data_IF_051919601456
#
_entry.id   IF_051919601456
#
_cell.length_a   1.000
_cell.length_b   1.000
_cell.length_c   1.000
_cell.angle_alpha   90.00
_cell.angle_beta   90.00
_cell.angle_gamma   90.00
#
_symmetry.space_group_name_H-M   'P 1'
#
loop_
_entity.id
_entity.type
_entity.pdbx_description
1 polymer ?
#
# COMPACT_ATOMS: atom_id res chain seq x y z
N UNK A 1 13.08 -75.56 56.99
CA UNK A 1 13.54 -76.18 56.41
C UNK A 1 14.85 -75.22 55.56
N UNK A 2 16.53 -75.29 56.20
CA UNK A 2 17.57 -74.92 54.74
C UNK A 2 17.76 -73.23 55.03
N UNK A 3 18.90 -72.92 55.36
CA UNK A 3 19.63 -71.61 55.18
C UNK A 3 19.86 -71.39 53.60
N UNK A 4 19.80 -69.97 53.05
CA UNK A 4 20.26 -69.39 51.83
C UNK A 4 21.68 -69.59 51.71
N UNK A 5 22.02 -70.14 50.37
CA UNK A 5 23.11 -68.72 49.55
C UNK A 5 22.42 -68.66 48.12
N UNK A 6 22.68 -67.53 47.46
CA UNK A 6 23.05 -67.30 45.97
C UNK A 6 22.73 -65.80 45.84
N UNK A 7 24.62 -65.71 45.91
CA UNK A 7 25.59 -64.47 45.01
C UNK A 7 24.85 -63.39 44.77
N UNK A 8 25.45 -62.02 44.76
CA UNK A 8 25.07 -60.80 44.05
C UNK A 8 25.24 -60.18 42.78
N UNK A 9 24.60 -59.86 42.11
CA UNK A 9 25.02 -59.21 41.09
C UNK A 9 25.37 -57.89 40.78
N UNK A 10 26.14 -56.97 40.76
CA UNK A 10 26.26 -55.88 40.85
C UNK A 10 26.93 -55.55 39.16
N UNK A 11 25.67 -54.57 38.99
CA UNK A 11 25.78 -53.90 37.57
C UNK A 11 26.55 -52.75 37.50
N UNK A 12 27.26 -52.38 37.92
CA UNK A 12 28.05 -51.23 37.54
C UNK A 12 28.16 -50.67 36.18
N UNK A 13 28.01 -49.10 35.87
CA UNK A 13 28.66 -48.16 34.78
C UNK A 13 29.14 -49.01 33.42
N UNK A 14 28.69 -48.66 32.35
CA UNK A 14 29.22 -48.72 31.12
C UNK A 14 29.07 -47.38 30.59
N UNK A 15 28.77 -46.05 30.53
CA UNK A 15 29.08 -44.81 30.09
C UNK A 15 30.03 -44.75 29.59
N UNK A 16 30.08 -44.92 27.28
CA UNK A 16 31.28 -45.07 27.06
C UNK A 16 31.50 -43.31 26.89
N UNK A 17 32.30 -42.71 26.96
CA UNK A 17 32.93 -41.60 26.27
C UNK A 17 32.39 -41.11 24.89
N UNK A 18 30.95 -40.28 25.59
CA UNK A 18 31.00 -38.95 23.98
C UNK A 18 31.99 -38.46 23.67
N UNK A 19 32.73 -38.80 22.82
CA UNK A 19 33.47 -38.04 22.04
C UNK A 19 33.05 -36.89 21.31
N UNK A 20 32.66 -35.65 21.88
CA UNK A 20 32.41 -34.48 20.60
C UNK A 20 33.18 -33.46 20.61
N UNK A 21 33.61 -34.30 19.55
CA UNK A 21 35.03 -33.79 18.48
C UNK A 21 34.63 -32.55 18.00
N UNK A 22 34.60 -31.58 18.25
CA UNK A 22 34.41 -29.90 16.89
C UNK A 22 35.18 -31.07 15.48
N UNK A 23 34.65 -31.48 14.40
CA UNK A 23 35.25 -31.40 13.38
C UNK A 23 34.52 -30.19 12.67
N UNK A 24 35.39 -30.05 11.81
CA UNK A 24 35.29 -29.29 10.56
C UNK A 24 34.56 -30.04 9.67
N UNK A 25 33.13 -29.79 9.05
CA UNK A 25 32.24 -30.05 8.18
C UNK A 25 33.18 -30.45 6.57
N UNK A 26 32.88 -31.44 6.34
CA UNK A 26 33.70 -31.61 4.83
C UNK A 26 32.73 -31.25 3.69
N UNK A 27 33.83 -30.68 2.42
CA UNK A 27 32.98 -30.02 1.61
C UNK A 27 32.03 -30.65 1.14
N UNK A 28 31.83 -32.25 1.26
CA UNK A 28 30.57 -33.69 0.86
C UNK A 28 29.53 -33.30 1.87
N UNK A 29 29.86 -32.98 2.89
CA UNK A 29 28.99 -32.38 3.95
C UNK A 29 28.18 -31.77 3.69
N UNK A 30 29.16 -30.16 3.51
CA UNK A 30 28.64 -29.04 3.09
C UNK A 30 27.42 -28.94 1.80
N UNK A 31 27.66 -30.04 0.87
CA UNK A 31 27.19 -30.17 -0.37
C UNK A 31 25.56 -30.80 0.33
N UNK A 32 25.62 -31.60 1.57
CA UNK A 32 24.53 -32.39 1.61
C UNK A 32 23.28 -31.48 2.80
N UNK A 33 24.12 -30.08 2.69
CA UNK A 33 23.31 -28.79 3.70
C UNK A 33 22.81 -27.76 2.29
N UNK A 34 21.92 -28.37 1.55
CA UNK A 34 21.26 -27.50 0.31
C UNK A 34 20.32 -26.64 1.45
N UNK A 35 20.68 -25.28 1.66
CA UNK A 35 19.42 -24.27 2.09
C UNK A 35 19.07 -23.85 1.26
N UNK A 36 17.86 -23.74 1.37
CA UNK A 36 16.93 -23.23 0.71
C UNK A 36 17.23 -21.68 0.56
N UNK A 37 18.22 -20.93 0.78
CA UNK A 37 18.55 -19.85 1.15
C UNK A 37 19.01 -19.22 -0.59
N UNK A 38 18.69 -19.33 -1.43
CA UNK A 38 20.05 -18.27 -2.36
C UNK A 38 19.58 -17.07 -2.44
N UNK A 39 21.06 -16.46 -1.99
CA UNK A 39 21.35 -14.89 -1.92
C UNK A 39 21.90 -15.09 -3.41
N UNK A 40 21.67 -13.71 -4.17
CA UNK A 40 21.66 -13.31 -5.70
C UNK A 40 22.54 -12.10 -5.54
N UNK A 41 23.50 -11.89 -5.96
CA UNK A 41 23.95 -10.40 -5.91
C UNK A 41 23.84 -9.98 -7.46
N UNK A 42 23.34 -8.71 -7.84
CA UNK A 42 22.93 -8.37 -9.07
C UNK A 42 23.79 -6.90 -9.35
N UNK A 43 24.47 -6.66 -10.36
CA UNK A 43 24.52 -5.21 -10.95
C UNK A 43 24.06 -4.79 -11.76
N UNK A 44 23.59 -3.79 -11.57
CA UNK A 44 23.00 -2.84 -13.26
C UNK A 44 23.11 -1.20 -13.30
N UNK A 45 22.85 -0.92 -14.08
CA UNK A 45 23.54 0.40 -14.28
C UNK A 45 22.00 1.06 -15.34
N UNK A 46 21.35 1.80 -14.27
CA UNK A 46 20.52 3.26 -15.42
C UNK A 46 20.33 2.99 -16.79
N UNK A 47 19.71 2.78 -17.78
CA UNK A 47 19.65 3.24 -19.07
C UNK A 47 19.83 3.75 -19.58
N UNK A 48 19.06 5.22 -19.00
CA UNK A 48 19.55 6.66 -19.71
C UNK A 48 21.01 7.03 -19.63
N UNK A 49 21.59 7.34 -20.15
CA UNK A 49 23.07 7.71 -20.73
C UNK A 49 23.76 8.95 -19.71
N UNK A 50 22.71 9.77 -19.47
CA UNK A 50 22.88 10.92 -18.65
C UNK A 50 22.99 10.75 -17.58
N UNK A 51 22.56 9.34 -16.92
CA UNK A 51 21.94 9.15 -15.73
C UNK A 51 23.73 7.92 -14.95
N UNK A 52 24.57 8.64 -14.33
CA UNK A 52 25.56 8.54 -13.94
C UNK A 52 25.48 6.66 -12.56
N UNK A 53 23.90 6.51 -12.73
CA UNK A 53 23.93 5.66 -11.08
C UNK A 53 24.11 4.04 -11.66
N UNK A 54 24.85 3.31 -10.59
CA UNK A 54 24.98 1.87 -10.53
C UNK A 54 24.25 1.28 -9.56
N UNK A 55 24.00 0.09 -9.33
CA UNK A 55 23.00 -0.32 -8.58
C UNK A 55 23.36 -1.43 -8.51
N UNK A 56 23.54 -2.29 -6.88
CA UNK A 56 23.97 -3.33 -6.68
C UNK A 56 22.79 -3.93 -5.61
N UNK A 57 22.19 -4.85 -6.21
CA UNK A 57 20.67 -5.48 -5.46
C UNK A 57 21.44 -6.77 -4.72
N UNK A 58 21.24 -7.56 -3.73
CA UNK A 58 21.05 -8.27 -3.16
C UNK A 58 19.78 -8.68 -2.59
N UNK A 59 19.50 -10.33 -3.65
CA UNK A 59 18.32 -10.72 -3.16
C UNK A 59 18.45 -11.79 -2.00
N UNK A 60 17.15 -11.97 -1.06
CA UNK A 60 17.48 -12.73 0.01
C UNK A 60 16.68 -14.19 -0.12
N UNK A 61 16.27 -14.35 -1.28
CA UNK A 61 16.05 -15.54 -1.87
C UNK A 61 14.74 -16.50 -0.66
N UNK A 62 13.64 -15.54 0.02
CA UNK A 62 13.35 -16.31 1.01
C UNK A 62 11.67 -15.17 1.34
N UNK A 63 10.84 -15.86 1.91
CA UNK A 63 9.36 -15.63 1.95
C UNK A 63 8.99 -15.14 3.29
N UNK A 64 8.47 -13.88 4.05
CA UNK A 64 8.68 -13.34 5.30
C UNK A 64 7.00 -13.23 5.50
N UNK A 65 6.52 -13.80 6.19
CA UNK A 65 5.51 -13.57 7.29
C UNK A 65 5.55 -12.68 8.57
N UNK A 66 4.62 -12.00 8.89
CA UNK A 66 5.29 -10.71 9.97
C UNK A 66 3.82 -10.25 10.86
N UNK A 67 3.43 -10.01 11.50
CA UNK A 67 2.90 -9.67 12.87
C UNK A 67 3.85 -8.55 13.25
N UNK A 68 3.98 -7.80 13.44
CA UNK A 68 4.92 -6.37 13.89
C UNK A 68 4.06 -5.26 14.68
N UNK A 69 4.16 -4.26 15.38
CA UNK A 69 3.39 -3.30 15.89
C UNK A 69 4.97 -2.45 16.81
N UNK A 70 5.05 -1.13 16.19
CA UNK A 70 6.20 0.20 16.45
C UNK A 70 5.26 1.07 16.80
N UNK A 71 5.46 1.55 17.62
CA UNK A 71 5.01 2.72 17.77
C UNK A 71 5.12 4.37 17.52
N UNK A 72 6.02 4.20 16.70
CA UNK A 72 6.41 5.25 15.90
C UNK A 72 7.80 4.56 14.54
N UNK A 73 7.03 4.99 13.60
CA UNK A 73 8.54 4.70 12.91
C UNK A 73 8.34 6.30 11.76
N UNK A 74 9.55 7.04 12.60
CA UNK A 74 10.36 8.09 12.04
C UNK A 74 11.02 8.02 11.18
N UNK A 75 12.06 9.10 9.80
CA UNK A 75 13.35 8.47 9.19
C UNK A 75 12.85 10.29 8.44
N UNK A 76 14.14 10.19 8.54
CA UNK A 76 14.01 11.54 7.37
C UNK A 76 14.25 12.71 8.25
N UNK A 77 14.29 12.68 9.31
CA UNK A 77 14.22 14.21 10.57
C UNK A 77 15.29 15.16 10.38
N UNK A 78 14.92 16.08 9.08
CA UNK A 78 15.71 17.55 8.92
C UNK A 78 15.61 18.70 8.77
N UNK A 79 15.86 19.52 8.77
CA UNK A 79 14.84 21.10 8.31
C UNK A 79 15.19 21.37 6.77
N UNK A 80 13.90 21.10 5.87
CA UNK A 80 14.03 21.54 4.65
C UNK A 80 13.64 22.36 3.77
N UNK A 81 13.83 23.44 2.91
CA UNK A 81 13.29 24.86 3.04
C UNK A 81 11.76 24.78 2.17
N UNK A 82 11.07 25.14 2.16
CA UNK A 82 9.50 24.90 1.73
C UNK A 82 8.74 23.95 2.97
N UNK A 83 9.72 23.50 4.18
CA UNK A 83 8.49 22.10 4.81
C UNK A 83 8.69 22.89 6.12
N UNK A 84 7.44 23.01 7.09
CA UNK A 84 7.07 22.96 8.41
C UNK A 84 8.40 22.90 9.21
N UNK A 85 8.88 23.20 10.19
CA UNK A 85 10.34 23.18 11.15
C UNK A 85 9.52 21.75 11.94
N UNK A 86 10.70 20.95 11.89
CA UNK A 86 10.89 19.88 12.95
C UNK A 86 10.05 18.28 11.83
N UNK A 87 10.02 18.02 10.91
CA UNK A 87 9.01 17.61 10.75
C UNK A 87 10.11 16.55 9.36
N UNK A 88 9.34 15.16 9.83
CA UNK A 88 9.70 14.48 8.86
C UNK A 88 9.91 13.52 7.69
N UNK A 89 10.38 13.43 6.92
CA UNK A 89 9.86 12.59 5.76
C UNK A 89 9.17 11.66 6.05
N UNK A 90 9.30 10.50 6.53
CA UNK A 90 8.32 9.99 7.32
C UNK A 90 8.09 10.07 8.64
N UNK A 91 6.81 10.16 8.87
CA UNK A 91 6.15 10.10 9.95
C UNK A 91 5.20 9.42 9.99
N UNK A 92 5.02 8.29 10.95
CA UNK A 92 3.92 6.92 11.04
C UNK A 92 3.62 6.87 12.49
N UNK A 93 2.98 7.13 13.21
CA UNK A 93 2.14 6.65 14.63
C UNK A 93 1.61 5.22 14.44
N UNK A 94 1.45 4.47 15.71
CA UNK A 94 1.27 3.19 15.36
C UNK A 94 1.25 2.44 14.57
N UNK A 95 1.90 2.54 13.86
CA UNK A 95 2.67 1.51 12.58
C UNK A 95 2.57 -0.09 12.91
N UNK A 96 1.93 -0.35 12.20
CA UNK A 96 1.98 -2.32 11.95
C UNK A 96 1.94 -2.44 10.82
N UNK A 97 2.25 -4.04 10.67
CA UNK A 97 1.81 -4.45 9.58
C UNK A 97 1.41 -6.39 10.10
N UNK A 98 0.30 -6.44 9.00
CA UNK A 98 -0.47 -7.95 10.18
C UNK A 98 -1.40 -7.25 11.08
N UNK A 99 -2.33 -8.01 11.13
CA UNK A 99 -3.58 -7.72 12.34
C UNK A 99 -3.70 -9.41 12.95
N UNK A 100 -5.07 -8.83 14.24
CA UNK A 100 -5.64 -10.17 14.25
C UNK A 100 -6.74 -9.96 13.93
N UNK A 101 -7.43 -11.35 13.39
CA UNK A 101 -8.94 -11.55 12.51
C UNK A 101 -9.91 -11.47 13.86
N UNK A 102 -10.84 -10.48 13.72
CA UNK A 102 -11.90 -10.21 14.69
C UNK A 102 -13.08 -9.86 13.76
N UNK A 103 -14.31 -10.88 14.05
CA UNK A 103 -15.33 -10.76 13.37
C UNK A 103 -15.97 -9.44 13.41
N UNK A 104 -15.75 -9.11 14.72
CA UNK A 104 -16.96 -7.62 15.23
C UNK A 104 -16.23 -6.58 14.54
N UNK A 105 -14.80 -6.38 13.69
CA UNK A 105 -14.51 -5.43 12.63
C UNK A 105 -14.99 -6.05 11.81
N UNK A 106 -15.53 -6.83 11.17
CA UNK A 106 -16.11 -7.26 9.81
C UNK A 106 -17.68 -6.98 9.48
N UNK A 107 -18.21 -7.44 11.33
CA UNK A 107 -19.36 -7.10 11.14
C UNK A 107 -19.86 -5.64 11.19
N UNK A 108 -18.86 -4.95 11.53
CA UNK A 108 -19.06 -2.96 11.55
C UNK A 108 -18.63 -2.80 10.11
N UNK A 109 -18.18 -3.30 9.28
CA UNK A 109 -16.92 -3.07 8.31
C UNK A 109 -17.17 -4.32 7.07
N UNK A 110 -18.52 -4.53 6.57
CA UNK A 110 -18.37 -5.78 5.78
C UNK A 110 -17.88 -5.48 4.45
N UNK A 111 -17.85 -4.57 4.16
CA UNK A 111 -16.36 -3.94 2.41
C UNK A 111 -14.94 -4.21 2.80
N UNK A 112 -14.70 -4.18 4.05
CA UNK A 112 -13.37 -4.35 4.76
C UNK A 112 -12.77 -5.55 3.89
N UNK A 113 -11.56 -5.72 3.01
CA UNK A 113 -11.46 -6.84 2.56
C UNK A 113 -10.63 -7.82 3.55
N UNK A 114 -10.63 -8.98 2.55
CA UNK A 114 -10.08 -9.73 4.18
C UNK A 114 -9.14 -10.87 3.29
N UNK A 115 -8.31 -11.35 4.32
CA UNK A 115 -7.22 -12.03 3.89
C UNK A 115 -7.74 -13.33 3.76
N UNK A 116 -6.80 -14.77 3.30
CA UNK A 116 -7.30 -15.93 3.21
C UNK A 116 -6.25 -16.57 3.64
N UNK A 117 -5.76 -17.74 4.08
CA UNK A 117 -4.86 -18.88 3.85
C UNK A 117 -4.07 -19.23 2.48
N UNK A 118 -2.88 -19.87 2.75
CA UNK A 118 -2.72 -20.00 1.59
C UNK A 118 -3.44 -21.30 0.22
N UNK A 119 -4.20 -22.36 1.49
CA UNK A 119 -4.96 -23.20 1.48
C UNK A 119 -6.99 -22.69 1.33
N UNK A 120 -6.56 -21.24 0.53
CA UNK A 120 -8.32 -20.74 0.72
C UNK A 120 -8.96 -20.48 2.20
N UNK A 121 -8.93 -21.35 3.27
CA UNK A 121 -9.34 -21.28 4.36
C UNK A 121 -9.34 -20.27 5.09
N UNK A 122 -10.32 -19.75 6.19
CA UNK A 122 -10.40 -18.31 6.32
C UNK A 122 -9.78 -18.49 7.93
N UNK A 123 -9.12 -17.33 8.33
CA UNK A 123 -8.83 -17.32 9.43
C UNK A 123 -10.07 -17.27 10.28
N UNK A 124 -9.30 -18.00 11.82
CA UNK A 124 -10.23 -18.32 13.46
C UNK A 124 -10.21 -16.53 13.60
N UNK A 125 -11.42 -16.34 14.92
CA UNK A 125 -10.85 -15.33 15.27
C UNK A 125 -10.07 -14.89 16.46
N UNK A 126 -9.42 -14.10 16.51
CA UNK A 126 -8.41 -13.78 17.33
C UNK A 126 -6.86 -14.78 16.67
N UNK A 127 -6.79 -15.36 15.45
CA UNK A 127 -5.86 -15.59 14.72
C UNK A 127 -4.76 -14.28 13.84
N UNK A 128 -3.90 -14.66 13.92
CA UNK A 128 -3.02 -13.25 13.69
C UNK A 128 -2.74 -14.01 11.85
N UNK A 129 -3.08 -12.82 11.35
CA UNK A 129 -3.41 -12.77 9.87
C UNK A 129 -1.58 -11.79 9.49
N UNK A 130 -0.56 -12.51 8.36
CA UNK A 130 0.31 -12.04 8.24
C UNK A 130 0.58 -11.44 7.36
N UNK A 131 1.39 -10.08 7.23
CA UNK A 131 1.51 -9.16 6.27
C UNK A 131 2.77 -10.30 5.72
N UNK A 132 2.40 -10.56 4.19
CA UNK A 132 4.00 -11.10 4.01
C UNK A 132 4.56 -10.36 2.70
N UNK A 133 5.67 -10.65 2.75
CA UNK A 133 6.71 -9.73 1.86
C UNK A 133 7.77 -10.93 1.28
N UNK A 134 7.50 -11.50 -0.30
CA UNK A 134 8.25 -12.23 -1.28
C UNK A 134 8.87 -11.86 -1.99
N UNK A 135 10.56 -12.66 -1.85
CA UNK A 135 11.86 -12.10 -2.29
C UNK A 135 12.50 -10.58 -2.16
N UNK A 136 12.51 -10.58 -0.91
CA UNK A 136 13.05 -9.12 -0.46
C UNK A 136 14.19 -9.15 -0.64
N UNK A 137 14.69 -7.95 -0.91
CA UNK A 137 16.16 -7.30 -1.59
C UNK A 137 16.55 -6.34 -0.36
N UNK A 138 18.30 -5.96 -0.22
CA UNK A 138 18.76 -4.77 -0.27
C UNK A 138 19.36 -4.33 -1.70
N UNK A 139 19.36 -2.87 -1.78
CA UNK A 139 19.87 -2.25 -3.22
C UNK A 139 20.63 -0.94 -2.84
N UNK A 140 21.79 -0.99 -3.19
CA UNK A 140 22.63 -0.02 -2.73
C UNK A 140 23.13 1.07 -4.02
N UNK A 141 22.61 2.08 -4.47
CA UNK A 141 22.88 2.84 -5.87
C UNK A 141 23.99 3.91 -5.36
N UNK A 142 25.33 3.66 -6.42
CA UNK A 142 26.31 3.84 -6.26
C UNK A 142 26.72 5.54 -7.46
N UNK A 143 27.14 6.19 -7.43
CA UNK A 143 28.08 7.24 -8.15
C UNK A 143 29.04 6.56 -9.27
N UNK A 144 28.75 6.64 -10.22
CA UNK A 144 29.74 5.90 -11.19
C UNK A 144 31.36 6.53 -10.89
N UNK A 145 30.99 8.13 -11.33
CA UNK A 145 32.09 8.99 -10.90
C UNK A 145 33.29 8.46 -9.62
N UNK A 146 32.25 8.72 -8.73
CA UNK A 146 32.95 8.72 -7.20
C UNK A 146 33.18 7.38 -6.72
N UNK A 147 32.30 6.70 -7.32
CA UNK A 147 32.12 5.08 -6.85
C UNK A 147 31.55 5.02 -5.21
N UNK A 148 30.95 6.29 -4.80
CA UNK A 148 30.52 6.36 -3.23
C UNK A 148 28.91 6.14 -3.00
N UNK A 149 28.70 5.43 -2.39
CA UNK A 149 26.71 5.34 -1.75
C UNK A 149 25.93 6.15 -1.94
N UNK A 150 25.30 6.72 -2.56
CA UNK A 150 24.19 7.74 -3.01
C UNK A 150 23.42 7.43 -2.59
N UNK A 151 22.87 6.05 -2.54
CA UNK A 151 21.42 5.96 -1.90
C UNK A 151 21.51 4.07 -1.60
N UNK A 152 20.11 3.93 -0.84
CA UNK A 152 19.85 2.16 -0.09
C UNK A 152 18.82 2.24 0.01
N UNK A 153 18.21 0.86 -0.60
CA UNK A 153 16.96 0.55 -0.41
C UNK A 153 16.83 -0.59 0.26
N UNK A 154 15.76 -0.90 0.70
CA UNK A 154 14.90 -1.99 1.23
C UNK A 154 13.62 -2.56 0.16
N UNK A 155 13.53 -3.41 -0.51
CA UNK A 155 12.61 -4.04 -1.29
C UNK A 155 12.27 -5.06 -1.00
N UNK A 156 10.56 -5.05 -1.08
CA UNK A 156 9.33 -5.89 -0.26
C UNK A 156 9.54 -7.11 -1.46
N UNK A 157 10.25 -6.72 -3.06
CA UNK A 157 9.71 -8.04 -4.15
C UNK A 157 8.55 -7.43 -4.26
N UNK A 158 7.55 -8.92 -3.89
CA UNK A 158 6.17 -8.53 -3.79
C UNK A 158 5.55 -8.61 -2.65
N UNK A 159 4.55 -8.19 -2.14
CA UNK A 159 3.96 -7.58 -0.49
C UNK A 159 2.39 -7.79 -0.68
N UNK A 160 1.91 -8.31 0.23
CA UNK A 160 0.47 -8.42 0.58
C UNK A 160 0.34 -8.20 2.11
N UNK A 161 -1.14 -8.00 2.72
CA UNK A 161 -1.53 -7.81 3.95
C UNK A 161 -2.03 -6.48 4.10
N UNK A 162 -2.38 -5.91 5.25
CA UNK A 162 -2.42 -4.58 5.93
C UNK A 162 -1.68 -3.97 6.85
N UNK A 163 -1.61 -2.75 6.00
CA UNK A 163 -0.55 -2.04 6.72
C UNK A 163 -1.21 -0.92 7.94
N UNK A 164 -1.36 -0.72 9.00
CA UNK A 164 -1.89 0.17 9.94
C UNK A 164 -1.31 1.03 10.00
N UNK A 165 -1.58 2.42 10.74
CA UNK A 165 -0.68 3.49 11.13
C UNK A 165 -1.17 4.79 10.75
N UNK A 166 -1.04 5.81 11.66
CA UNK A 166 -1.70 6.97 11.31
C UNK A 166 -0.57 7.84 11.03
N UNK A 167 -0.68 8.03 9.25
CA UNK A 167 0.04 8.95 8.67
C UNK A 167 -0.06 10.01 9.36
N UNK A 168 1.20 10.86 9.23
CA UNK A 168 1.36 12.47 9.64
C UNK A 168 1.90 13.08 8.71
N UNK A 169 3.20 12.54 8.64
CA UNK A 169 3.93 13.38 7.13
C UNK A 169 4.34 11.98 6.29
N UNK A 170 4.66 12.03 4.56
CA UNK A 170 4.99 11.21 4.35
C UNK A 170 5.91 11.79 2.58
N UNK A 171 7.06 11.56 2.82
CA UNK A 171 7.93 11.34 1.38
C UNK A 171 7.91 10.37 0.48
N UNK A 172 7.11 10.37 -0.78
CA UNK A 172 7.03 8.89 -1.43
C UNK A 172 5.65 8.96 -2.22
N UNK A 173 5.43 7.97 -2.69
CA UNK A 173 4.22 7.90 -3.10
C UNK A 173 3.70 6.40 -2.73
N UNK A 174 2.01 7.16 -3.03
CA UNK A 174 1.46 6.07 -2.29
C UNK A 174 0.07 6.34 -3.28
N UNK A 175 -0.33 5.06 -3.73
CA UNK A 175 -1.62 5.24 -4.97
C UNK A 175 -2.53 4.78 -4.81
N UNK A 176 -3.72 5.08 -4.23
CA UNK A 176 -4.57 4.49 -3.99
C UNK A 176 -5.41 4.56 -4.79
N UNK A 177 -5.91 3.12 -5.21
CA UNK A 177 -7.48 3.14 -6.23
C UNK A 177 -8.74 3.42 -5.35
N UNK A 178 -9.73 4.41 -5.90
CA UNK A 178 -10.91 4.64 -4.98
C UNK A 178 -11.71 3.78 -6.22
N UNK A 179 -12.75 2.83 -5.76
CA UNK A 179 -13.37 1.96 -6.45
C UNK A 179 -14.80 2.02 -6.01
N UNK A 180 -15.81 2.45 -6.52
CA UNK A 180 -17.39 1.81 -6.20
C UNK A 180 -18.06 1.48 -6.97
N UNK A 181 -18.96 0.30 -6.33
CA UNK A 181 -20.05 -0.37 -7.16
C UNK A 181 -21.03 0.06 -6.93
N UNK A 182 -21.35 1.32 -6.40
CA UNK A 182 -23.12 1.63 -6.18
C UNK A 182 -23.03 1.70 -4.92
N UNK A 183 -22.22 1.40 -3.95
CA UNK A 183 -22.72 0.95 -2.49
C UNK A 183 -22.63 2.38 -1.37
N UNK A 184 -21.30 2.98 -2.15
CA UNK A 184 -20.90 3.98 -0.94
C UNK A 184 -21.52 5.18 -1.34
N UNK A 185 -22.21 5.88 -2.07
CA UNK A 185 -23.16 6.49 -2.62
C UNK A 185 -24.74 6.43 -2.01
N UNK A 186 -24.97 5.23 -1.73
CA UNK A 186 -26.64 5.04 -0.90
C UNK A 186 -26.54 5.26 0.47
N UNK A 187 -25.33 5.45 1.55
CA UNK A 187 -24.53 5.55 2.98
C UNK A 187 -24.44 6.84 2.95
N UNK A 188 -23.97 7.99 2.21
CA UNK A 188 -23.82 9.20 2.35
C UNK A 188 -25.17 10.02 3.10
N UNK A 189 -24.68 10.17 4.19
CA UNK A 189 -25.85 10.94 4.98
C UNK A 189 -26.07 12.24 4.91
N UNK A 190 -27.53 12.38 4.09
CA UNK A 190 -27.86 13.61 3.76
C UNK A 190 -27.76 15.14 4.88
N UNK A 191 -27.53 15.98 4.84
CA UNK A 191 -27.32 16.73 5.62
C UNK A 191 -27.75 18.22 4.32
N UNK A 192 -28.87 18.38 3.55
CA UNK A 192 -29.61 18.82 3.33
C UNK A 192 -28.96 19.72 2.28
N UNK A 193 -27.96 20.13 1.71
CA UNK A 193 -27.07 20.85 1.36
C UNK A 193 -26.63 20.84 -0.42
N UNK A 194 -26.61 21.52 -0.92
CA UNK A 194 -26.20 21.35 -2.31
C UNK A 194 -25.40 19.83 -3.33
N UNK A 195 -24.66 19.03 -2.16
CA UNK A 195 -24.43 17.65 -2.30
C UNK A 195 -26.07 16.89 -2.81
N UNK A 196 -27.06 17.09 -1.99
CA UNK A 196 -28.12 16.55 -2.11
C UNK A 196 -29.19 15.81 -3.85
N UNK A 197 -27.90 17.22 -4.72
CA UNK A 197 -28.86 17.70 -5.97
C UNK A 197 -27.97 16.36 -6.65
N UNK A 198 -26.68 16.54 -6.08
CA UNK A 198 -25.44 15.52 -6.45
C UNK A 198 -25.63 14.43 -6.20
N UNK A 199 -25.85 13.86 -5.87
CA UNK A 199 -26.20 12.51 -5.24
C UNK A 199 -27.81 11.98 -6.17
N UNK A 200 -28.51 12.60 -5.63
CA UNK A 200 -29.72 12.34 -6.71
C UNK A 200 -29.47 12.07 -8.46
N UNK A 201 -28.71 13.02 -8.58
CA UNK A 201 -28.03 13.36 -9.99
C UNK A 201 -27.10 12.05 -10.57
N UNK A 202 -26.57 11.37 -9.74
CA UNK A 202 -25.38 10.85 -10.00
C UNK A 202 -26.21 9.33 -10.05
N UNK A 203 -27.25 9.02 -8.68
CA UNK A 203 -28.53 7.78 -8.33
C UNK A 203 -28.69 7.26 -9.69
N UNK A 204 -28.99 7.84 -10.49
CA UNK A 204 -29.47 7.00 -12.17
C UNK A 204 -28.38 6.36 -13.12
N UNK A 205 -26.97 7.24 -12.65
CA UNK A 205 -25.69 6.68 -13.64
C UNK A 205 -25.05 5.58 -13.06
N UNK A 206 -25.43 5.31 -11.72
CA UNK A 206 -24.61 3.73 -11.22
C UNK A 206 -26.00 2.96 -10.75
N UNK A 207 -26.99 3.22 -10.55
CA UNK A 207 -28.05 1.69 -11.17
C UNK A 207 -27.85 0.94 -12.10
N UNK A 208 -27.22 1.76 -13.36
CA UNK A 208 -26.31 0.41 -14.24
C UNK A 208 -25.55 -0.04 -14.03
N UNK A 209 -24.50 -0.14 -13.48
CA UNK A 209 -23.88 -1.11 -12.65
C UNK A 209 -22.36 -0.85 -13.00
N UNK A 210 -22.01 0.08 -13.48
CA UNK A 210 -20.88 0.78 -14.09
C UNK A 210 -20.04 1.47 -12.58
N UNK A 211 -18.77 0.50 -12.32
CA UNK A 211 -17.89 0.97 -11.40
C UNK A 211 -17.18 2.89 -11.61
N UNK A 212 -17.54 3.53 -10.74
CA UNK A 212 -16.76 4.92 -10.62
C UNK A 212 -15.30 3.92 -9.96
N UNK A 213 -14.52 4.55 -10.68
CA UNK A 213 -12.86 4.34 -10.70
C UNK A 213 -12.16 5.90 -10.79
N UNK A 214 -11.48 5.59 -9.43
CA UNK A 214 -10.14 7.21 -9.35
C UNK A 214 -9.12 6.69 -9.03
N UNK A 215 -8.23 7.76 -9.09
CA UNK A 215 -7.34 7.22 -8.27
C UNK A 215 -6.81 8.52 -7.58
N UNK A 216 -5.76 8.42 -5.93
CA UNK A 216 -5.80 9.35 -4.71
C UNK A 216 -4.68 8.97 -4.80
N UNK A 217 -3.86 10.15 -4.70
CA UNK A 217 -2.45 10.53 -4.80
C UNK A 217 -2.02 11.18 -3.75
N UNK A 218 -0.16 11.32 -3.00
CA UNK A 218 -0.32 12.81 -1.67
C UNK A 218 -0.48 14.15 -2.59
N UNK A 219 -1.03 15.11 -2.24
CA UNK A 219 -1.55 15.80 -2.19
C UNK A 219 -1.21 17.12 -1.89
N UNK A 220 -1.38 18.13 -2.10
CA UNK A 220 -1.81 19.51 -1.47
C UNK A 220 -2.76 19.77 -0.95
N UNK A 221 -2.93 19.39 0.38
CA UNK A 221 -4.74 19.28 1.09
C UNK A 221 -5.39 20.63 1.58
N UNK A 222 -4.25 21.53 2.53
CA UNK A 222 -4.41 22.71 3.19
C UNK A 222 -5.16 23.44 2.66
N UNK A 223 -6.53 24.08 3.23
CA UNK A 223 -7.25 25.16 2.73
C UNK A 223 -6.08 26.55 2.81
N UNK A 224 -6.40 27.08 1.22
CA UNK A 224 -5.42 28.62 0.98
C UNK A 224 -4.17 27.93 1.05
N UNK A 225 -4.07 26.96 0.55
CA UNK A 225 -2.39 26.64 -0.25
C UNK A 225 -2.66 27.24 -1.50
N UNK A 226 -1.59 27.86 -2.30
CA UNK A 226 -1.66 28.08 -3.34
C UNK A 226 -1.49 27.03 -4.64
N UNK A 227 -0.99 25.93 -4.35
CA UNK A 227 -1.16 24.55 -4.85
C UNK A 227 -1.80 23.38 -4.55
N UNK A 228 -2.84 23.74 -3.96
CA UNK A 228 -3.82 22.91 -3.61
C UNK A 228 -4.51 21.68 -4.55
N UNK A 229 -4.60 20.62 -4.22
CA UNK A 229 -4.89 19.60 -5.01
C UNK A 229 -4.05 19.30 -6.05
N UNK A 230 -2.64 19.77 -6.18
CA UNK A 230 -1.59 19.39 -6.86
C UNK A 230 -0.87 18.22 -6.55
N UNK A 231 0.06 17.71 -7.01
CA UNK A 231 1.02 16.69 -6.30
C UNK A 231 1.68 16.82 -5.33
N UNK A 232 1.93 16.71 -3.62
CA UNK A 232 3.04 16.43 -2.81
C UNK A 232 3.74 15.17 -2.74
N UNK A 233 4.94 15.59 -3.48
CA UNK A 233 6.21 14.32 -3.72
C UNK A 233 6.84 14.18 -1.99
N UNK A 234 6.97 15.73 -1.07
CA UNK A 234 7.56 15.87 -0.55
C UNK A 234 6.48 16.32 1.24
N UNK A 235 6.96 15.13 2.31
CA UNK A 235 6.42 15.40 3.63
C UNK A 235 4.87 15.91 3.47
N UNK A 236 3.84 14.96 2.65
CA UNK A 236 2.31 15.08 2.27
C UNK A 236 2.03 14.70 3.25
N UNK A 237 0.84 15.42 3.86
CA UNK A 237 -0.09 15.81 5.16
C UNK A 237 -1.45 15.30 4.67
N UNK A 238 -1.21 15.40 3.12
CA UNK A 238 -2.76 14.65 2.70
C UNK A 238 -2.33 13.87 1.60
N UNK A 239 -3.69 13.26 1.73
CA UNK A 239 -4.05 12.21 -0.06
C UNK A 239 -5.67 12.78 -0.42
N UNK A 240 -5.82 12.63 -1.88
CA UNK A 240 -6.48 13.18 -2.33
C UNK A 240 -6.60 12.79 -4.21
N UNK A 241 -7.51 13.12 -4.63
CA UNK A 241 -7.78 12.97 -6.34
C UNK A 241 -7.20 14.39 -6.96
N UNK A 242 -6.06 13.92 -7.55
CA UNK A 242 -4.90 14.79 -7.80
C UNK A 242 -5.32 15.84 -9.35
N UNK A 243 -5.19 16.96 -9.51
CA UNK A 243 -5.54 18.42 -10.38
C UNK A 243 -5.36 17.17 -11.77
N UNK A 244 -6.53 17.52 -12.64
CA UNK A 244 -6.61 17.09 -13.57
C UNK A 244 -7.04 15.11 -14.08
N UNK A 245 -7.13 14.61 -12.57
CA UNK A 245 -7.31 13.28 -12.78
C UNK A 245 -8.69 13.22 -12.70
N UNK A 246 -8.94 12.18 -13.97
CA UNK A 246 -10.30 11.94 -14.82
C UNK A 246 -11.70 11.17 -13.50
N UNK A 247 -12.55 11.30 -13.80
CA UNK A 247 -13.26 9.90 -13.34
C UNK A 247 -14.39 10.11 -14.29
N UNK A 248 -14.19 8.98 -14.70
CA UNK A 248 -14.83 8.14 -16.24
C UNK A 248 -16.57 7.46 -15.88
N UNK A 249 -17.55 8.09 -15.90
CA UNK A 249 -18.93 7.88 -15.39
C UNK A 249 -18.79 6.93 -17.14
N UNK A 250 -18.71 5.61 -17.24
CA UNK A 250 -19.10 4.67 -18.38
C UNK A 250 -20.31 4.91 -18.48
N UNK A 251 -20.48 4.64 -20.06
CA UNK A 251 -22.00 4.15 -20.67
C UNK A 251 -22.86 4.95 -20.00
N UNK A 252 -23.25 6.28 -19.61
CA UNK A 252 -24.50 7.14 -19.05
C UNK A 252 -25.41 7.63 -20.18
N UNK A 253 -26.13 7.40 -20.27
CA UNK A 253 -27.53 7.28 -21.05
C UNK A 253 -27.80 8.48 -21.88
N UNK A 254 -27.94 8.93 -22.94
CA UNK A 254 -27.60 10.06 -23.85
C UNK A 254 -28.92 11.13 -23.33
N UNK A 255 -29.73 10.77 -22.57
CA UNK A 255 -30.72 12.18 -22.17
C UNK A 255 -29.57 12.40 -20.45
N UNK A 256 -28.78 11.79 -19.54
CA UNK A 256 -27.90 11.79 -18.63
C UNK A 256 -27.24 13.04 -19.08
N UNK A 257 -26.18 12.51 -20.51
CA UNK A 257 -25.33 13.54 -21.30
C UNK A 257 -25.88 14.62 -21.34
N UNK A 258 -26.99 14.16 -22.36
CA UNK A 258 -27.65 15.85 -22.31
C UNK A 258 -27.90 17.04 -21.22
N UNK A 259 -28.44 16.04 -19.65
CA UNK A 259 -28.34 16.89 -18.66
C UNK A 259 -27.29 17.49 -18.09
N UNK A 260 -26.55 16.97 -18.34
CA UNK A 260 -25.12 17.10 -17.50
C UNK A 260 -24.50 18.41 -18.43
N UNK A 261 -24.66 17.89 -19.46
CA UNK A 261 -23.90 19.44 -20.69
C UNK A 261 -24.81 20.42 -20.57
N UNK A 262 -25.73 20.08 -20.58
CA UNK A 262 -26.27 21.62 -21.11
C UNK A 262 -27.30 22.18 -19.55
N UNK A 263 -27.02 21.27 -18.88
CA UNK A 263 -28.31 22.01 -17.50
C UNK A 263 -26.93 22.24 -16.13
N UNK A 264 -25.59 21.68 -16.52
CA UNK A 264 -24.43 22.01 -15.24
C UNK A 264 -23.31 22.12 -15.32
N UNK A 265 -23.07 21.94 -16.55
CA UNK A 265 -21.41 21.53 -16.81
C UNK A 265 -20.89 23.34 -16.99
N UNK A 266 -22.11 24.56 -16.62
CA UNK A 266 -21.78 25.82 -16.60
C UNK A 266 -21.37 26.27 -15.57
N UNK A 267 -21.71 26.12 -14.38
CA UNK A 267 -21.78 26.11 -12.98
C UNK A 267 -21.16 25.10 -11.77
N UNK A 268 -20.34 23.99 -12.26
CA UNK A 268 -19.54 23.25 -11.42
C UNK A 268 -18.41 23.49 -11.41
N UNK A 269 -17.90 23.19 -9.66
CA UNK A 269 -16.75 23.80 -9.62
C UNK A 269 -15.79 22.98 -10.13
N UNK A 270 -16.42 21.48 -11.28
CA UNK A 270 -15.35 21.15 -11.90
C UNK A 270 -15.30 20.81 -13.63
N UNK A 271 -14.48 21.01 -14.07
CA UNK A 271 -14.45 20.85 -15.77
C UNK A 271 -15.56 19.18 -15.87
N UNK A 272 -16.29 19.46 -17.41
CA UNK A 272 -16.97 17.92 -17.37
C UNK A 272 -16.88 18.18 -18.62
N UNK A 273 -16.25 17.19 -19.36
CA UNK A 273 -16.40 16.57 -20.73
C UNK A 273 -17.69 15.74 -20.60
N UNK A 274 -18.06 16.39 -21.99
CA UNK A 274 -19.27 15.31 -22.16
C UNK A 274 -18.83 14.81 -23.88
N UNK A 275 -18.18 14.12 -24.35
CA UNK A 275 -18.05 13.83 -26.03
C UNK A 275 -18.88 13.64 -26.88
N UNK A 276 -18.89 14.13 -27.98
CA UNK A 276 -20.10 13.79 -29.41
C UNK A 276 -21.37 14.33 -28.69
N UNK A 277 -21.52 15.24 -27.97
CA UNK A 277 -22.75 15.67 -27.52
C UNK A 277 -23.02 17.18 -27.35
N UNK A 278 -24.22 16.96 -27.62
CA UNK A 278 -24.85 18.72 -28.37
C UNK A 278 -26.06 18.99 -27.83
N UNK A 279 -26.52 20.15 -27.82
CA UNK A 279 -27.82 20.59 -27.06
C UNK A 279 -29.22 20.14 -27.69
N UNK A 280 -28.93 19.58 -29.26
CA UNK A 280 -30.03 19.14 -29.89
C UNK A 280 -29.73 17.52 -30.32
N UNK A 281 -28.88 16.98 -29.97
CA UNK A 281 -28.18 15.65 -30.25
C UNK A 281 -27.19 15.06 -29.19
N UNK A 282 -27.40 14.18 -28.45
CA UNK A 282 -26.75 13.34 -27.85
C UNK A 282 -26.86 11.84 -27.48
N UNK A 283 -26.17 11.14 -27.69
CA UNK A 283 -26.49 9.24 -27.84
C UNK A 283 -26.01 9.47 -26.16
N UNK A 284 -25.91 8.07 -26.07
CA UNK A 284 -25.05 7.24 -24.82
C UNK A 284 -23.86 6.92 -25.23
N UNK A 285 -22.91 7.29 -24.06
CA UNK A 285 -21.80 7.29 -23.92
C UNK A 285 -21.11 7.74 -22.20
N UNK A 286 -19.55 8.29 -22.34
CA UNK A 286 -18.61 8.44 -21.26
C UNK A 286 -18.87 9.76 -21.02
N UNK A 287 -19.16 9.92 -19.61
CA UNK A 287 -18.82 11.80 -19.70
C UNK A 287 -17.33 11.44 -18.36
N UNK A 288 -16.39 12.37 -18.60
CA UNK A 288 -15.40 12.51 -18.21
C UNK A 288 -15.33 13.77 -16.97
N UNK A 289 -15.20 13.87 -15.49
CA UNK A 289 -15.18 15.08 -14.93
C UNK A 289 -13.56 15.06 -14.47
N UNK A 290 -13.17 16.42 -14.14
CA UNK A 290 -11.91 16.44 -13.64
C UNK A 290 -12.02 16.97 -12.41
N UNK A 291 -10.97 16.66 -11.45
CA UNK A 291 -10.69 17.07 -10.29
C UNK A 291 -9.82 18.38 -10.24
N UNK A 292 -10.47 19.16 -9.58
CA UNK A 292 -9.53 20.59 -9.38
C UNK A 292 -9.75 21.61 -8.40
N UNK A 293 -8.25 21.87 -7.83
CA UNK A 293 -8.17 22.56 -6.43
C UNK A 293 -9.34 21.41 -4.87
N UNK A 294 -8.43 19.92 -5.27
CA UNK A 294 -9.05 19.59 -3.96
C UNK A 294 -10.91 19.28 -4.30
N UNK A 295 -11.66 19.56 -5.43
CA UNK A 295 -12.99 19.45 -5.54
C UNK A 295 -13.50 18.54 -6.90
N UNK A 296 -14.48 17.84 -6.78
CA UNK A 296 -15.20 16.93 -7.68
C UNK A 296 -16.22 17.21 -7.27
N UNK A 297 -17.03 17.91 -8.40
CA UNK A 297 -18.38 18.28 -8.35
C UNK A 297 -18.83 19.15 -7.67
N UNK A 298 -18.14 19.69 -7.08
CA UNK A 298 -18.02 20.54 -5.67
C UNK A 298 -17.99 19.70 -4.02
N UNK A 299 -17.77 18.56 -4.37
CA UNK A 299 -16.94 17.76 -3.21
C UNK A 299 -15.84 17.79 -2.92
N UNK A 300 -15.51 17.34 -1.59
CA UNK A 300 -14.02 17.82 -1.29
C UNK A 300 -13.39 16.50 -1.77
N UNK A 301 -11.97 16.42 -2.03
CA UNK A 301 -11.70 15.01 -2.90
C UNK A 301 -9.69 15.24 -2.21
N UNK A 302 -9.58 15.74 -1.29
CA UNK A 302 -8.77 15.78 -0.31
C UNK A 302 -8.39 15.66 1.19
N UNK A 303 -8.10 14.67 1.80
CA UNK A 303 -7.79 14.44 2.96
C UNK A 303 -6.83 14.06 4.01
N UNK A 304 -7.16 14.49 5.05
CA UNK A 304 -6.01 14.44 6.44
C UNK A 304 -5.16 12.79 5.36
N UNK A 305 -4.33 12.60 5.73
CA UNK A 305 -3.56 10.92 5.78
C UNK A 305 -3.95 10.74 7.19
N UNK A 306 -3.99 10.81 8.08
CA UNK A 306 -4.13 10.28 9.64
C UNK A 306 -5.30 10.02 10.03
N UNK A 307 -6.42 10.16 8.91
CA UNK A 307 -8.03 9.87 9.08
C UNK A 307 -7.64 8.17 8.76
N UNK A 308 -6.34 7.72 7.76
CA UNK A 308 -6.91 6.24 7.12
C UNK A 308 -5.75 5.48 8.35
N UNK A 309 -6.50 4.58 8.88
CA UNK A 309 -5.81 4.10 9.99
C UNK A 309 -5.40 2.53 9.56
N UNK A 310 -5.72 1.82 8.47
CA UNK A 310 -5.67 0.67 7.72
C UNK A 310 -5.46 0.91 6.37
N UNK A 311 -4.45 0.01 5.79
CA UNK A 311 -4.64 -0.11 4.16
C UNK A 311 -4.82 -1.36 4.09
N UNK A 312 -5.42 -2.12 2.89
CA UNK A 312 -4.89 -3.50 2.04
C UNK A 312 -3.82 -3.01 1.17
N UNK A 313 -2.58 -4.10 1.50
CA UNK A 313 -1.72 -4.24 0.17
C UNK A 313 -2.03 -5.61 -0.53
N UNK A 314 -1.79 -5.43 -2.12
CA UNK A 314 -2.18 -6.62 -2.45
C UNK A 314 -3.03 -5.91 -3.46
N UNK A 315 -3.59 -7.22 -4.55
CA UNK A 315 -4.40 -7.51 -5.65
C UNK A 315 -5.80 -7.32 -4.88
N UNK A 316 -7.04 -6.75 -4.25
CA UNK A 316 -8.03 -6.79 -4.07
C UNK A 316 -8.88 -7.35 -5.42
N UNK A 317 -9.99 -8.35 -4.99
CA UNK A 317 -10.75 -9.30 -5.81
C UNK A 317 -11.95 -9.00 -4.78
N UNK A 318 -13.11 -9.24 -5.63
CA UNK A 318 -14.40 -9.67 -4.98
C UNK A 318 -14.83 -11.32 -5.76
N UNK A 319 -14.91 -12.15 -4.31
CA UNK A 319 -15.15 -13.65 -4.68
C UNK A 319 -16.25 -14.16 -3.64
N UNK A 320 -16.84 -14.17 -4.83
CA UNK A 320 -18.55 -14.66 -3.75
C UNK A 320 -19.09 -13.33 -2.63
N UNK A 321 -18.92 -12.39 -3.36
CA UNK A 321 -19.43 -11.29 -2.94
C UNK A 321 -18.85 -10.53 -1.54
N UNK A 322 -17.57 -11.31 -1.43
CA UNK A 322 -16.57 -11.03 -0.27
C UNK A 322 -15.46 -10.70 -0.84
N UNK A 323 -14.80 -9.20 -0.30
CA UNK A 323 -13.30 -8.55 -1.20
C UNK A 323 -12.49 -9.27 -0.11
N UNK A 324 -11.56 -9.72 -1.02
CA UNK A 324 -10.07 -10.85 -0.74
C UNK A 324 -9.06 -9.96 -1.09
N UNK A 325 -7.83 -9.53 -0.11
CA UNK A 325 -6.57 -9.61 -0.93
C UNK A 325 -5.72 -10.53 -1.29
N UNK A 326 -5.81 -11.03 -2.27
CA UNK A 326 -5.78 -12.34 -2.98
C UNK A 326 -4.36 -12.70 -3.15
N UNK A 327 -3.76 -11.87 -3.82
CA UNK A 327 -1.98 -11.81 -4.42
C UNK A 327 -1.60 -10.50 -3.88
N UNK A 328 -0.24 -10.59 -3.76
CA UNK A 328 1.09 -9.88 -3.50
C UNK A 328 1.41 -8.83 -4.78
N UNK A 329 1.44 -7.86 -4.37
CA UNK A 329 2.10 -6.90 -5.56
C UNK A 329 3.51 -6.37 -5.55
N UNK A 330 3.83 -6.20 -6.76
CA UNK A 330 5.74 -5.51 -6.86
C UNK A 330 5.36 -4.21 -6.55
N UNK A 331 6.29 -4.08 -5.59
CA UNK A 331 7.56 -2.34 -5.69
C UNK A 331 7.15 -2.01 -4.72
N UNK A 332 6.99 -2.26 -3.56
CA UNK A 332 7.05 -1.88 -2.37
C UNK A 332 8.53 -2.14 -1.85
N UNK A 333 8.92 -0.12 -1.03
CA UNK A 333 10.42 -0.42 -1.14
C UNK A 333 10.86 0.65 -0.16
N UNK A 334 11.64 0.91 1.25
CA UNK A 334 11.46 2.38 1.99
C UNK A 334 13.65 2.28 0.95
N UNK A 335 13.35 3.55 1.10
CA UNK A 335 14.44 4.05 0.92
C UNK A 335 15.37 5.17 1.34
N UNK A 336 16.57 5.69 1.16
CA UNK A 336 17.20 6.80 1.65
C UNK A 336 18.66 7.38 0.77
N UNK A 337 18.73 7.81 0.36
CA UNK A 337 19.50 8.60 -0.46
C UNK A 337 19.62 9.88 -0.20
N UNK A 338 20.92 10.24 -0.23
CA UNK A 338 21.79 11.55 -0.48
C UNK A 338 21.80 12.84 -1.55
N UNK A 339 21.14 11.89 -2.62
CA UNK A 339 20.60 13.18 -3.44
C UNK A 339 19.03 12.32 -4.59
N UNK A 340 18.36 13.10 -5.32
CA UNK A 340 17.37 12.72 -5.52
C UNK A 340 17.59 11.25 -6.58
N UNK A 341 17.62 10.08 -6.51
CA UNK A 341 17.62 8.55 -7.00
C UNK A 341 16.54 8.73 -8.35
N UNK A 342 17.03 7.49 -8.92
CA UNK A 342 15.55 6.65 -9.80
C UNK A 342 16.04 5.07 -9.27
N UNK A 343 14.92 4.89 -9.01
CA UNK A 343 14.59 2.79 -8.30
C UNK A 343 13.64 2.29 -9.28
N UNK A 344 14.54 1.37 -9.70
CA UNK A 344 13.72 0.00 -10.65
C UNK A 344 12.68 -0.27 -9.72
N UNK A 345 11.04 0.20 -10.49
CA UNK A 345 9.85 -0.13 -9.74
C UNK A 345 9.83 -1.99 -9.76
N UNK A 346 9.79 -2.43 -11.05
CA UNK A 346 9.96 -4.15 -11.04
C UNK A 346 11.32 -4.57 -10.83
N UNK A 347 11.24 -5.21 -10.16
CA UNK A 347 13.08 -5.85 -10.13
C UNK A 347 13.08 -7.05 -10.80
N UNK A 348 12.16 -7.45 -11.43
CA UNK A 348 11.86 -9.08 -12.13
C UNK A 348 12.26 -8.35 -13.57
N UNK A 349 12.53 -7.14 -14.02
CA UNK A 349 12.16 -6.86 -15.50
C UNK A 349 13.67 -6.74 -16.03
N UNK A 350 13.76 -7.64 -17.02
CA UNK A 350 15.05 -7.49 -17.80
C UNK A 350 15.56 -6.71 -18.67
N UNK A 351 14.35 -6.55 -19.49
CA UNK A 351 14.46 -5.04 -20.44
C UNK A 351 14.09 -3.76 -20.08
N UNK A 352 15.06 -3.18 -19.57
CA UNK A 352 14.74 -1.79 -18.92
C UNK A 352 14.85 -0.66 -19.86
N UNK A 353 13.83 0.10 -19.39
CA UNK A 353 13.77 1.55 -20.03
C UNK A 353 13.59 2.42 -18.99
N UNK A 354 13.75 3.64 -19.25
CA UNK A 354 13.74 5.03 -18.09
C UNK A 354 12.44 4.78 -17.57
N UNK A 355 11.38 4.63 -18.30
CA UNK A 355 9.98 4.71 -17.53
C UNK A 355 9.55 3.65 -16.32
N UNK A 356 10.90 2.43 -16.81
CA UNK A 356 10.13 1.79 -15.25
C UNK A 356 11.07 1.80 -14.04
N UNK A 357 11.47 3.14 -14.37
CA UNK A 357 12.14 3.53 -13.19
C UNK A 357 11.38 4.88 -12.21
N UNK A 358 11.48 4.96 -10.58
CA UNK A 358 10.68 5.43 -10.16
C UNK A 358 11.30 6.64 -9.70
N UNK A 359 11.41 8.42 -9.72
CA UNK A 359 11.90 8.88 -9.21
C UNK A 359 11.93 9.09 -7.48
N UNK A 360 12.92 9.11 -7.10
CA UNK A 360 12.56 8.94 -5.31
C UNK A 360 13.44 10.47 -4.74
N UNK A 361 12.62 11.18 -4.25
CA UNK A 361 13.37 12.60 -3.71
C UNK A 361 14.56 12.35 -2.12
N UNK A 362 15.61 12.66 -2.68
CA UNK A 362 16.87 13.37 -1.43
C UNK A 362 15.80 13.18 -0.04
N UNK A 363 16.25 12.37 1.06
CA UNK A 363 15.68 12.10 1.98
C UNK A 363 15.46 10.28 2.37
N UNK A 364 14.58 10.23 3.34
CA UNK A 364 14.23 9.00 3.65
C UNK A 364 12.82 8.91 2.73
N UNK A 365 12.11 7.73 1.72
CA UNK A 365 11.42 7.80 0.69
C UNK A 365 10.62 6.72 0.79
N UNK A 366 9.43 6.61 1.39
CA UNK A 366 8.63 5.18 1.04
C UNK A 366 7.74 4.98 0.01
N UNK A 367 7.84 4.15 -0.95
CA UNK A 367 7.13 3.50 -2.24
C UNK A 367 5.78 2.44 -1.80
N UNK A 368 4.71 2.89 -1.71
CA UNK A 368 3.39 2.14 -1.99
C UNK A 368 2.99 2.32 -3.38
N UNK A 369 3.41 0.91 -3.95
CA UNK A 369 2.79 0.94 -5.79
C UNK A 369 1.60 1.28 -6.11
N UNK A 370 1.62 1.60 -6.92
CA UNK A 370 -0.21 1.75 -7.60
C UNK A 370 -0.70 0.84 -7.87
N UNK A 371 -2.24 0.17 -7.31
CA UNK A 371 -3.18 -0.64 -7.45
C UNK A 371 -2.68 -1.88 -6.08
N UNK A 372 -1.70 -1.35 -5.29
CA UNK A 372 -1.17 -2.20 -3.93
C UNK A 372 -2.64 -1.54 -3.05
N UNK A 373 -3.04 -0.34 -3.05
CA UNK A 373 -4.27 -0.11 -1.98
C UNK A 373 -6.00 0.04 -2.97
N UNK A 374 -6.43 -0.58 -2.27
CA UNK A 374 -7.83 -0.17 -3.03
C UNK A 374 -8.91 0.33 -1.90
N UNK A 375 -9.60 1.06 -2.04
CA UNK A 375 -10.40 1.33 -1.12
C UNK A 375 -12.16 1.50 -1.78
N UNK A 376 -12.87 1.54 -1.01
CA UNK A 376 -14.79 2.26 -1.42
C UNK A 376 -14.34 3.79 -1.41
N UNK A 377 -15.51 4.46 -1.51
CA UNK A 377 -15.88 5.39 -1.70
C UNK A 377 -15.90 6.19 -0.75
N UNK A 378 -17.06 5.35 0.29
CA UNK A 378 -17.28 5.56 2.00
C UNK A 378 -15.69 5.77 2.33
N UNK A 379 -15.00 4.51 2.67
CA UNK A 379 -13.42 4.32 3.35
C UNK A 379 -12.65 5.92 2.80
N UNK A 380 -13.02 6.09 1.43
CA UNK A 380 -12.05 7.24 0.79
C UNK A 380 -12.36 8.42 1.62
N UNK A 381 -13.79 8.78 1.49
CA UNK A 381 -14.50 10.03 2.03
C UNK A 381 -14.24 10.10 3.71
N UNK A 382 -14.53 8.85 4.48
CA UNK A 382 -14.58 8.98 5.96
C UNK A 382 -13.50 8.23 6.59
N UNK A 383 -12.55 8.25 5.86
CA UNK A 383 -11.26 7.54 6.61
C UNK A 383 -11.26 5.56 6.45
N UNK A 384 -10.17 5.18 6.75
CA UNK A 384 -10.10 3.59 7.18
C UNK A 384 -10.18 3.55 8.35
N UNK A 385 -11.40 2.61 8.87
CA UNK A 385 -10.90 1.95 10.72
C UNK A 385 -9.82 1.16 10.52
N UNK A 386 -9.41 1.45 12.10
CA UNK A 386 -7.98 0.73 12.11
C UNK A 386 -8.21 -0.81 12.12
N UNK A 387 -7.68 -1.86 12.40
CA UNK A 387 -7.43 -3.12 11.92
C UNK A 387 -7.06 -3.57 13.24
N UNK A 388 -7.55 -4.48 14.65
CA UNK A 388 -7.26 -4.92 15.32
C UNK A 388 -5.14 -5.57 15.32
N UNK A 389 -4.83 -4.88 15.74
CA UNK A 389 -3.06 -5.75 15.75
C UNK A 389 -2.66 -5.54 17.28
N UNK A 390 -3.14 -5.35 18.36
CA UNK A 390 -2.91 -6.12 19.48
C UNK A 390 -3.80 -6.91 19.97
N UNK A 391 -3.57 -7.69 21.55
CA UNK A 391 -4.62 -9.05 21.62
C UNK A 391 -5.48 -8.00 22.90
N UNK A 392 -4.52 -6.86 23.46
CA UNK A 392 -4.78 -6.74 24.63
C UNK A 392 -5.04 -5.27 24.29
N UNK A 393 -5.98 -4.63 24.81
CA UNK A 393 -6.88 -2.76 25.18
C UNK A 393 -6.04 -2.16 25.71
N UNK A 394 -5.27 -1.38 25.34
CA UNK A 394 -4.17 -0.79 26.29
C UNK A 394 -4.59 0.94 26.41
N UNK A 395 -5.91 0.90 25.51
CA UNK A 395 -6.30 2.39 25.32
C UNK A 395 -5.55 3.40 24.63
N UNK A 396 -4.71 3.11 23.22
CA UNK A 396 -3.99 3.26 22.81
C UNK A 396 -4.89 3.69 21.20
N UNK A 397 -5.83 3.24 20.95
CA UNK A 397 -6.51 3.20 19.73
C UNK A 397 -6.19 1.89 18.48
N UNK A 398 -5.60 1.39 18.93
CA UNK A 398 -4.92 -0.25 18.54
C UNK A 398 -6.12 -1.14 18.11
N UNK A 399 -7.14 -1.06 18.06
CA UNK A 399 -8.22 -2.22 18.23
C UNK A 399 -9.05 -1.66 17.65
#
# INVERSE_FOLDING_TARGET
>A
MSKRPFLPILLLAASGPVLADLRPISDNQMSEVTGQAFVSIDRQYHPDANNNTAYTRVNLGMDIELQTNVDVLEMGRYERDGEKPGTSDVYIEDFALGYINNQAYYDANPEAPRQRKADGSTYAEGEIVPFRIQNPYFEFAFDQDTEEVVGFRLGFGESMGVLSGKIQTLTGNVNVNIIDHGEGLGSAQSNGNFFDQLIVLLTPLLEGGSPLETKAQLVYGAEGDPNIGSLDPIRAEYIGVPDGEKFVLENASGFTRWSVKNLIGWGSSSEIEVPDCSFFSCGGGDIYVYAQDCLVLGIDSCFDLDIYNSFPVGEVITVDGERQIAAPVDGAFISFQTKDLDWLKNVKKTDLTPEDFLRATSGAFFNIPNGATEVNLNEALYGTQRYRTEYIDRGKGLF
#
